data_IF_797993572068
#
_entry.id   IF_797993572068
#
_cell.length_a   1.000
_cell.length_b   1.000
_cell.length_c   1.000
_cell.angle_alpha   90.00
_cell.angle_beta   90.00
_cell.angle_gamma   90.00
#
_symmetry.space_group_name_H-M   'P 1'
#
loop_
_entity.id
_entity.type
_entity.pdbx_description
1 polymer ?
#
# COMPACT_ATOMS: atom_id res chain seq x y z
N UNK A 1 -35.37 -18.11 -93.43
CA UNK A 1 -36.98 -17.89 -92.07
C UNK A 1 -36.07 -17.43 -91.00
N UNK A 2 -36.16 -16.52 -90.53
CA UNK A 2 -35.51 -15.75 -89.18
C UNK A 2 -36.96 -15.92 -87.98
N UNK A 3 -35.78 -16.49 -86.51
CA UNK A 3 -35.86 -15.36 -85.83
C UNK A 3 -34.53 -15.21 -84.94
N UNK A 4 -34.22 -14.00 -85.22
CA UNK A 4 -34.40 -13.29 -83.63
C UNK A 4 -34.16 -13.52 -82.66
N UNK A 5 -33.19 -12.74 -81.17
CA UNK A 5 -32.05 -12.96 -80.53
C UNK A 5 -31.77 -13.29 -78.95
N UNK A 6 -31.08 -14.13 -78.46
CA UNK A 6 -31.09 -14.08 -77.20
C UNK A 6 -30.30 -13.18 -76.66
N UNK A 7 -30.77 -11.83 -75.47
CA UNK A 7 -30.10 -11.03 -74.61
C UNK A 7 -29.42 -11.41 -73.68
N UNK A 8 -28.16 -12.29 -73.63
CA UNK A 8 -27.52 -12.41 -72.66
C UNK A 8 -27.24 -10.88 -72.13
N UNK A 9 -27.59 -10.62 -70.99
CA UNK A 9 -26.74 -9.54 -69.61
C UNK A 9 -25.96 -10.33 -69.01
N UNK A 10 -25.27 -9.36 -69.44
CA UNK A 10 -23.93 -9.41 -68.59
C UNK A 10 -24.42 -8.30 -67.60
N UNK A 11 -24.03 -9.44 -66.04
CA UNK A 11 -24.34 -8.56 -64.76
C UNK A 11 -22.70 -8.41 -64.19
N UNK A 12 -23.05 -7.26 -64.25
CA UNK A 12 -21.71 -6.71 -63.59
C UNK A 12 -21.97 -6.07 -62.50
N UNK A 13 -21.46 -7.25 -62.04
CA UNK A 13 -21.31 -7.22 -60.34
C UNK A 13 -20.49 -6.01 -59.94
N UNK A 14 -20.97 -4.99 -59.32
CA UNK A 14 -20.61 -4.27 -58.51
C UNK A 14 -20.03 -4.96 -57.40
N UNK A 15 -18.90 -4.53 -56.86
CA UNK A 15 -18.01 -5.01 -56.01
C UNK A 15 -17.74 -3.48 -54.94
N UNK A 16 -18.84 -3.51 -54.63
CA UNK A 16 -18.85 -2.03 -53.52
C UNK A 16 -17.59 -2.42 -51.69
N UNK A 17 -16.50 -2.02 -52.68
CA UNK A 17 -15.55 -1.86 -51.57
C UNK A 17 -15.66 -1.00 -50.44
N UNK A 18 -16.76 -1.62 -49.42
CA UNK A 18 -17.01 -0.90 -47.96
C UNK A 18 -15.40 -0.63 -47.32
N UNK A 19 -15.03 0.76 -47.75
CA UNK A 19 -14.09 1.36 -46.30
C UNK A 19 -14.62 0.86 -45.05
N UNK A 20 -14.81 0.43 -44.45
CA UNK A 20 -14.85 0.16 -43.44
C UNK A 20 -13.65 0.98 -42.48
N UNK A 21 -14.22 2.14 -41.68
CA UNK A 21 -13.50 3.15 -40.39
C UNK A 21 -13.05 2.19 -39.62
N UNK A 22 -11.58 1.76 -39.61
CA UNK A 22 -10.89 1.14 -38.82
C UNK A 22 -11.18 2.02 -37.75
N UNK A 23 -11.38 1.18 -36.65
CA UNK A 23 -11.60 1.99 -35.01
C UNK A 23 -10.29 2.36 -35.06
N UNK A 24 -9.27 4.20 -34.86
CA UNK A 24 -8.66 4.49 -34.48
C UNK A 24 -8.34 4.08 -32.83
N UNK A 25 -7.82 2.99 -32.34
CA UNK A 25 -7.51 2.81 -30.99
C UNK A 25 -6.70 3.52 -30.53
N UNK A 26 -7.12 4.72 -30.19
CA UNK A 26 -6.67 5.20 -29.02
C UNK A 26 -5.90 4.51 -28.19
N UNK A 27 -4.40 4.54 -28.11
CA UNK A 27 -4.10 3.88 -27.26
C UNK A 27 -4.59 4.43 -25.99
N UNK A 28 -5.74 4.29 -25.17
CA UNK A 28 -5.82 4.15 -23.58
C UNK A 28 -4.74 4.18 -23.50
N UNK A 29 -4.01 5.37 -22.64
CA UNK A 29 -2.64 5.41 -22.13
C UNK A 29 -2.95 4.41 -20.61
N UNK A 30 -2.66 3.26 -20.81
CA UNK A 30 -2.70 2.58 -19.15
C UNK A 30 -2.59 3.46 -17.94
N UNK A 31 -3.72 3.97 -17.64
CA UNK A 31 -3.73 4.33 -16.37
C UNK A 31 -2.59 3.18 -15.75
N UNK A 32 -1.53 3.96 -15.03
CA UNK A 32 -0.82 3.35 -14.45
C UNK A 32 -1.13 2.34 -13.13
N UNK A 33 -1.17 1.19 -13.28
CA UNK A 33 -1.54 -0.15 -11.87
C UNK A 33 -0.63 0.04 -11.07
N UNK A 34 0.07 1.23 -11.03
CA UNK A 34 1.15 0.68 -10.14
C UNK A 34 0.82 1.39 -9.02
N UNK A 35 0.56 0.86 -7.58
CA UNK A 35 0.44 1.30 -6.69
C UNK A 35 1.56 2.57 -6.01
N UNK A 36 2.82 1.53 -6.33
CA UNK A 36 3.97 2.29 -5.90
C UNK A 36 5.29 2.24 -6.99
N UNK A 37 6.06 3.61 -6.78
CA UNK A 37 6.72 3.80 -7.66
C UNK A 37 7.57 2.67 -7.82
N UNK A 38 7.98 2.46 -9.58
CA UNK A 38 8.87 1.26 -10.05
C UNK A 38 9.88 1.31 -10.13
N UNK A 39 10.84 0.53 -9.35
CA UNK A 39 12.65 0.74 -9.12
C UNK A 39 13.04 -0.76 -9.94
N UNK A 40 12.11 -1.22 -10.76
CA UNK A 40 12.61 -3.12 -11.51
C UNK A 40 13.94 -2.65 -12.25
N UNK A 41 14.12 -1.18 -13.46
CA UNK A 41 15.22 -1.32 -13.61
C UNK A 41 16.09 -1.12 -13.28
N UNK A 42 16.13 0.14 -11.98
CA UNK A 42 17.32 0.18 -11.44
C UNK A 42 17.75 -1.13 -10.72
N UNK A 43 17.31 -1.68 -10.49
CA UNK A 43 17.48 -3.49 -9.98
C UNK A 43 18.20 -4.00 -11.07
N UNK A 44 17.09 -4.33 -12.56
CA UNK A 44 18.28 -5.01 -13.04
C UNK A 44 19.26 -4.49 -13.62
N UNK A 45 19.43 -3.43 -14.15
CA UNK A 45 20.93 -2.30 -14.07
C UNK A 45 22.25 -2.94 -12.75
N UNK A 46 21.52 -2.81 -11.68
CA UNK A 46 22.67 -3.34 -10.23
C UNK A 46 22.44 -4.76 -10.64
N UNK A 47 21.70 -5.47 -11.48
CA UNK A 47 21.39 -6.71 -10.87
C UNK A 47 23.11 -7.94 -10.78
N UNK A 48 23.93 -7.60 -11.52
CA UNK A 48 25.10 -7.92 -11.99
C UNK A 48 26.22 -7.85 -10.47
N UNK A 49 26.21 -6.41 -9.90
CA UNK A 49 26.23 -6.05 -8.27
C UNK A 49 25.47 -6.83 -7.26
N UNK A 50 24.33 -7.03 -7.01
CA UNK A 50 23.41 -7.62 -6.41
C UNK A 50 23.64 -8.82 -6.24
N UNK A 51 24.02 -9.71 -6.66
CA UNK A 51 24.46 -11.18 -7.02
C UNK A 51 26.17 -11.66 -6.28
N UNK A 52 26.80 -10.27 -6.54
CA UNK A 52 28.72 -10.64 -6.49
C UNK A 52 28.80 -11.20 -4.87
N UNK A 53 29.29 -11.70 -4.89
CA UNK A 53 30.57 -12.80 -3.29
C UNK A 53 30.24 -11.37 -2.41
N UNK A 54 29.71 -11.69 -1.30
CA UNK A 54 29.25 -10.78 0.08
C UNK A 54 30.90 -9.90 0.14
N UNK A 55 32.32 -9.94 0.25
CA UNK A 55 33.13 -9.54 0.21
C UNK A 55 33.25 -8.37 -1.12
N UNK A 56 32.68 -8.44 -2.20
CA UNK A 56 32.43 -7.21 -3.10
C UNK A 56 31.39 -6.14 -2.72
N UNK A 57 30.20 -6.92 -2.47
CA UNK A 57 29.07 -6.74 -1.73
C UNK A 57 29.22 -5.62 -0.87
N UNK A 58 30.20 -6.03 -0.10
CA UNK A 58 30.58 -4.67 1.15
C UNK A 58 31.27 -3.58 1.22
N UNK A 59 32.01 -3.69 -0.50
CA UNK A 59 32.81 -2.65 -0.73
C UNK A 59 32.02 -1.58 -1.96
N UNK A 60 30.61 -2.07 -1.84
CA UNK A 60 29.91 -0.87 -2.73
C UNK A 60 29.49 0.26 -2.17
N UNK A 61 29.69 1.42 -2.78
CA UNK A 61 29.65 2.70 -2.48
C UNK A 61 27.88 2.80 -2.76
N UNK A 62 27.70 4.03 -2.03
CA UNK A 62 26.24 4.47 -2.55
C UNK A 62 26.36 4.84 -3.86
N UNK A 63 25.34 4.90 -4.29
CA UNK A 63 25.16 5.08 -5.55
C UNK A 63 23.64 5.76 -6.31
N UNK A 64 23.34 6.39 -6.92
CA UNK A 64 22.32 7.11 -7.66
C UNK A 64 22.03 6.87 -9.47
N UNK A 65 21.16 6.02 -9.33
CA UNK A 65 20.68 5.23 -10.72
C UNK A 65 19.29 5.96 -11.45
N UNK A 66 19.58 7.18 -12.05
CA UNK A 66 18.44 7.15 -13.49
C UNK A 66 17.46 6.23 -14.09
N UNK A 67 16.26 6.22 -13.81
CA UNK A 67 15.35 5.65 -14.78
C UNK A 67 14.95 5.76 -15.44
N UNK A 68 14.92 5.47 -16.30
CA UNK A 68 14.89 5.92 -18.25
C UNK A 68 12.50 5.97 -18.28
N UNK A 69 12.68 4.72 -17.72
CA UNK A 69 10.78 4.78 -17.82
C UNK A 69 10.67 5.05 -16.76
N UNK A 70 10.66 6.13 -15.82
CA UNK A 70 9.86 7.09 -14.71
C UNK A 70 10.24 7.69 -14.93
N UNK A 71 11.38 8.61 -15.19
CA UNK A 71 12.00 9.73 -15.41
C UNK A 71 12.53 9.93 -13.66
N UNK A 72 12.71 8.89 -13.01
CA UNK A 72 13.21 9.54 -11.53
C UNK A 72 14.48 8.78 -11.02
N UNK A 73 14.99 9.06 -9.76
CA UNK A 73 16.22 8.93 -9.27
C UNK A 73 15.83 7.93 -8.24
N UNK A 74 16.42 6.35 -8.07
CA UNK A 74 16.56 5.60 -7.14
C UNK A 74 18.01 5.64 -6.66
N UNK A 75 18.34 5.56 -5.05
CA UNK A 75 19.75 5.34 -4.39
C UNK A 75 19.64 3.65 -4.74
N UNK A 76 20.94 3.27 -4.32
CA UNK A 76 20.81 2.22 -3.94
C UNK A 76 22.17 2.37 -2.93
N UNK A 77 22.06 1.52 -2.32
CA UNK A 77 22.65 1.84 -1.15
C UNK A 77 22.80 0.40 -0.18
N UNK A 78 24.02 0.03 0.19
CA UNK A 78 24.58 -1.25 0.67
C UNK A 78 25.19 -0.91 2.23
N UNK A 79 24.21 -1.86 3.39
CA UNK A 79 23.84 -1.57 4.82
C UNK A 79 24.84 -3.20 5.31
N UNK A 80 25.79 -2.85 6.17
CA UNK A 80 26.71 -4.05 6.45
C UNK A 80 26.23 -4.13 7.98
N UNK A 81 25.17 -5.04 8.56
CA UNK A 81 25.26 -5.43 9.84
C UNK A 81 26.53 -6.48 10.67
N UNK A 82 27.08 -7.29 10.04
CA UNK A 82 27.81 -8.16 10.44
C UNK A 82 26.95 -9.52 9.84
N UNK A 83 25.92 -9.56 10.48
CA UNK A 83 25.16 -10.93 10.75
C UNK A 83 24.50 -11.28 9.06
N UNK A 84 24.39 -9.79 8.45
CA UNK A 84 23.43 -9.88 7.42
C UNK A 84 24.12 -8.02 6.26
N UNK A 85 23.80 -8.23 5.57
CA UNK A 85 24.18 -6.93 4.67
C UNK A 85 22.94 -7.18 3.67
N UNK A 86 22.36 -5.61 3.52
CA UNK A 86 21.14 -5.49 3.41
C UNK A 86 21.40 -4.66 1.82
N UNK A 87 20.54 -4.64 1.13
CA UNK A 87 21.01 -3.63 -0.10
C UNK A 87 19.62 -3.39 -0.98
N UNK A 88 19.72 -1.97 -1.03
CA UNK A 88 18.55 -1.02 -1.36
C UNK A 88 18.21 -0.41 -1.69
N UNK A 89 17.18 -0.35 -2.40
CA UNK A 89 16.58 0.59 -3.77
C UNK A 89 15.71 1.41 -3.60
N UNK A 90 16.00 2.71 -3.03
CA UNK A 90 14.96 3.63 -2.64
C UNK A 90 14.62 4.61 -3.84
N UNK A 91 13.59 4.60 -4.20
CA UNK A 91 13.46 5.87 -4.78
C UNK A 91 13.38 6.88 -4.20
N UNK A 92 13.64 8.23 -5.04
CA UNK A 92 13.58 9.71 -4.94
C UNK A 92 12.13 10.06 -4.70
N UNK A 93 11.74 10.96 -3.69
CA UNK A 93 10.79 11.58 -2.97
C UNK A 93 11.24 12.62 -2.67
N UNK A 94 10.53 13.73 -3.62
CA UNK A 94 10.50 15.21 -3.25
C UNK A 94 12.15 15.60 -3.18
N UNK A 95 13.43 15.33 -3.39
CA UNK A 95 14.41 15.37 -3.62
C UNK A 95 15.36 14.55 -2.25
N UNK A 96 14.26 13.77 -1.47
CA UNK A 96 15.30 12.52 -0.62
C UNK A 96 14.99 11.37 -0.77
N UNK A 97 15.82 10.63 -0.06
CA UNK A 97 15.29 8.98 -0.02
C UNK A 97 14.93 8.51 1.36
N UNK A 98 14.19 8.46 1.32
CA UNK A 98 13.66 7.94 2.38
C UNK A 98 13.56 6.06 2.91
N UNK A 99 13.97 5.51 3.52
CA UNK A 99 14.39 3.93 3.64
C UNK A 99 13.31 3.42 3.63
N UNK A 100 11.83 4.24 4.29
CA UNK A 100 10.64 3.75 4.69
C UNK A 100 9.75 4.10 3.47
N UNK A 101 10.02 4.86 2.73
CA UNK A 101 9.62 5.59 1.50
C UNK A 101 8.74 4.06 0.45
N UNK A 102 7.51 4.37 0.08
CA UNK A 102 6.98 4.00 -0.88
C UNK A 102 7.56 2.98 -1.73
N UNK A 103 7.42 2.22 -2.44
CA UNK A 103 8.56 1.48 -3.45
C UNK A 103 9.78 1.15 -3.39
N UNK A 104 10.28 2.04 -2.00
CA UNK A 104 11.41 0.72 -1.67
C UNK A 104 11.82 -0.70 -1.44
N UNK A 105 12.64 -1.33 -1.93
CA UNK A 105 13.09 -2.37 -2.06
C UNK A 105 14.35 -2.44 -1.01
N UNK A 106 13.87 -3.72 0.08
CA UNK A 106 15.14 -4.15 0.83
C UNK A 106 15.42 -5.25 0.82
N UNK A 107 16.65 -5.86 0.32
CA UNK A 107 16.96 -6.86 -0.13
C UNK A 107 18.04 -7.44 0.97
N UNK A 108 17.69 -8.32 2.31
CA UNK A 108 18.52 -8.83 3.34
C UNK A 108 19.65 -10.73 2.78
N UNK A 109 20.87 -10.51 2.60
CA UNK A 109 21.37 -11.33 2.40
C UNK A 109 21.55 -11.90 3.85
N UNK A 110 22.22 -13.44 4.16
CA UNK A 110 22.80 -14.06 5.13
C UNK A 110 24.20 -13.55 4.89
N UNK A 111 24.78 -12.86 6.43
CA UNK A 111 26.36 -12.36 6.62
C UNK A 111 27.37 -13.11 6.55
N UNK A 112 27.03 -14.37 6.68
CA UNK A 112 28.37 -15.66 6.13
C UNK A 112 28.26 -16.35 4.81
N UNK A 113 27.34 -16.43 4.45
CA UNK A 113 26.99 -17.23 3.06
C UNK A 113 26.82 -16.80 2.21
N UNK A 114 26.13 -15.41 2.51
CA UNK A 114 25.74 -14.57 1.04
C UNK A 114 24.27 -15.12 0.24
N UNK A 115 23.64 -16.30 0.92
CA UNK A 115 22.64 -16.36 0.34
C UNK A 115 21.69 -15.69 0.60
N UNK A 116 20.26 -15.24 0.08
CA UNK A 116 19.18 -14.25 -0.43
C UNK A 116 18.54 -14.80 0.78
N UNK A 117 18.23 -14.12 1.70
CA UNK A 117 16.84 -14.66 3.23
C UNK A 117 15.60 -14.04 3.02
N UNK A 118 15.51 -13.11 2.34
CA UNK A 118 14.26 -12.30 1.98
C UNK A 118 14.68 -11.14 1.58
N UNK A 119 13.15 -10.37 0.97
CA UNK A 119 13.63 -9.07 0.42
C UNK A 119 11.37 -8.48 1.09
N UNK A 120 11.90 -6.76 1.39
CA UNK A 120 10.86 -6.14 2.13
C UNK A 120 11.06 -5.39 1.18
N UNK A 121 9.61 -5.06 0.84
CA UNK A 121 8.78 -3.80 -0.34
C UNK A 121 7.98 -3.03 0.77
N UNK A 122 8.21 -1.74 0.68
CA UNK A 122 7.45 -0.50 1.42
C UNK A 122 6.54 -0.25 0.42
N UNK A 123 5.18 -0.60 0.74
CA UNK A 123 3.83 -0.44 -0.20
C UNK A 123 3.26 1.27 0.20
N UNK A 124 3.84 2.06 1.52
CA UNK A 124 3.24 3.35 1.85
C UNK A 124 4.35 3.96 1.92
N UNK A 125 4.73 5.60 2.73
CA UNK A 125 6.31 5.77 3.26
C UNK A 125 5.61 5.69 4.72
N UNK A 126 5.42 4.39 5.23
CA UNK A 126 5.76 4.51 6.54
C UNK A 126 5.82 2.44 6.74
N UNK A 127 6.86 2.93 7.93
CA UNK A 127 7.28 1.26 7.92
C UNK A 127 6.53 0.18 8.35
N UNK A 128 5.20 0.63 8.88
CA UNK A 128 4.34 -0.38 9.24
C UNK A 128 3.52 -0.76 7.58
N UNK A 129 3.69 -0.30 6.71
CA UNK A 129 3.13 -0.98 5.00
C UNK A 129 4.22 -1.63 4.26
N UNK A 130 4.48 -3.03 4.38
CA UNK A 130 5.16 -3.80 3.53
C UNK A 130 4.84 -5.00 2.95
N UNK A 131 4.85 -5.43 2.06
CA UNK A 131 5.23 -6.98 1.80
C UNK A 131 6.52 -7.89 2.19
N UNK A 132 6.88 -8.67 2.80
CA UNK A 132 8.01 -9.52 2.99
C UNK A 132 8.17 -10.55 1.74
N UNK A 133 9.10 -10.92 0.87
CA UNK A 133 9.27 -12.35 0.03
C UNK A 133 9.90 -12.93 0.85
N UNK A 134 9.96 -14.25 0.45
CA UNK A 134 10.87 -15.36 1.49
C UNK A 134 10.98 -16.28 0.25
N UNK A 135 12.12 -16.60 0.02
CA UNK A 135 12.69 -17.82 -1.14
C UNK A 135 12.14 -18.87 -0.59
N UNK A 136 11.34 -19.81 -0.97
CA UNK A 136 11.00 -21.00 -0.68
C UNK A 136 11.06 -21.86 -1.87
N UNK A 137 11.88 -23.24 -2.10
CA UNK A 137 12.59 -23.78 -3.09
C UNK A 137 13.23 -23.18 -4.08
N UNK A 138 12.94 -23.91 -5.15
CA UNK A 138 14.13 -23.18 -6.74
C UNK A 138 13.00 -21.85 -7.12
N UNK A 139 11.52 -22.31 -7.48
CA UNK A 139 10.53 -22.00 -8.14
C UNK A 139 9.37 -21.24 -7.78
N UNK A 140 9.58 -20.76 -6.69
CA UNK A 140 8.57 -19.75 -6.11
C UNK A 140 8.94 -19.07 -4.43
N UNK A 141 8.36 -17.78 -4.74
CA UNK A 141 8.35 -16.96 -3.12
C UNK A 141 7.38 -17.16 -1.86
N UNK A 142 7.48 -17.03 -1.00
CA UNK A 142 6.67 -16.79 -0.31
C UNK A 142 6.09 -15.74 0.24
N UNK A 143 4.69 -14.87 0.28
CA UNK A 143 4.56 -13.25 0.47
C UNK A 143 3.90 -13.20 1.48
N UNK A 144 4.43 -12.42 2.18
CA UNK A 144 3.63 -12.06 3.58
C UNK A 144 3.17 -10.31 3.03
N UNK A 145 1.91 -10.15 3.99
CA UNK A 145 1.57 -8.81 3.71
C UNK A 145 0.80 -8.12 4.83
N UNK A 146 1.98 -7.44 5.30
CA UNK A 146 1.86 -6.18 6.59
C UNK A 146 0.98 -4.95 6.31
N UNK A 147 0.06 -5.05 6.65
CA UNK A 147 -0.90 -3.43 6.51
C UNK A 147 -0.94 -2.86 8.12
N UNK A 148 -0.40 -1.28 8.63
CA UNK A 148 -0.28 -0.66 9.65
C UNK A 148 0.08 -1.47 10.75
N UNK A 149 0.99 -2.70 10.56
CA UNK A 149 1.99 -3.27 11.77
C UNK A 149 1.21 -4.76 11.96
N UNK A 150 -0.13 -4.98 11.11
CA UNK A 150 -0.89 -6.23 11.24
C UNK A 150 -0.77 -6.99 10.03
N UNK A 151 -0.32 -8.46 10.43
CA UNK A 151 0.11 -9.40 9.24
C UNK A 151 -1.59 -10.07 8.46
N UNK A 152 -1.64 -9.57 7.79
CA UNK A 152 -3.11 -9.44 6.69
C UNK A 152 -3.11 -11.00 5.93
N UNK A 153 -2.42 -11.40 5.39
CA UNK A 153 -1.79 -12.26 4.30
C UNK A 153 -0.60 -13.20 4.60
N UNK A 154 -0.47 -14.30 5.01
CA UNK A 154 0.53 -14.95 5.26
C UNK A 154 0.76 -16.17 4.36
N UNK A 155 2.08 -16.37 3.62
CA UNK A 155 2.54 -17.34 3.32
C UNK A 155 1.53 -17.18 1.83
N UNK A 156 1.69 -16.12 1.08
CA UNK A 156 0.45 -15.84 -0.63
C UNK A 156 1.69 -16.67 -1.22
N UNK A 157 1.32 -17.94 -1.85
CA UNK A 157 2.34 -18.28 -3.23
C UNK A 157 2.64 -17.26 -4.25
N UNK A 158 4.27 -17.30 -4.71
CA UNK A 158 3.64 -16.44 -6.09
C UNK A 158 4.75 -17.48 -6.63
N UNK A 159 4.79 -17.82 -8.01
CA UNK A 159 5.14 -18.98 -8.78
C UNK A 159 6.49 -18.45 -9.35
N UNK A 160 7.19 -17.86 -8.95
CA UNK A 160 8.46 -17.50 -9.22
C UNK A 160 9.87 -17.31 -8.33
N UNK A 161 10.73 -17.76 -9.00
CA UNK A 161 11.61 -17.81 -7.77
C UNK A 161 12.42 -15.65 -7.67
N UNK A 162 13.54 -15.83 -6.15
CA UNK A 162 13.19 -14.50 -5.42
C UNK A 162 14.09 -13.69 -6.24
N UNK A 163 15.11 -14.44 -7.41
CA UNK A 163 16.28 -13.96 -8.22
C UNK A 163 15.30 -12.97 -9.18
N UNK A 164 14.24 -13.86 -9.63
CA UNK A 164 13.54 -13.51 -10.98
C UNK A 164 12.70 -12.57 -10.54
N UNK A 165 11.48 -12.63 -9.21
CA UNK A 165 11.12 -11.33 -8.75
C UNK A 165 11.46 -10.29 -8.87
N UNK A 166 13.13 -10.29 -7.83
CA UNK A 166 13.88 -9.24 -7.83
C UNK A 166 14.24 -8.49 -8.92
N UNK A 167 14.05 -8.80 -10.24
CA UNK A 167 14.24 -8.01 -11.56
C UNK A 167 12.68 -7.91 -12.24
N UNK A 168 11.68 -7.88 -11.12
CA UNK A 168 10.32 -7.56 -12.36
C UNK A 168 9.20 -6.20 -11.00
N UNK A 169 8.82 -5.69 -12.06
CA UNK A 169 8.16 -4.63 -11.27
C UNK A 169 7.16 -5.24 -10.24
N UNK A 170 6.69 -4.28 -9.50
CA UNK A 170 5.77 -4.84 -8.16
C UNK A 170 4.69 -5.33 -8.77
N UNK A 171 4.02 -4.62 -10.00
CA UNK A 171 2.55 -5.08 -10.61
C UNK A 171 2.44 -6.36 -11.42
N UNK A 172 4.00 -6.79 -11.14
CA UNK A 172 4.01 -8.67 -11.59
C UNK A 172 3.44 -9.48 -10.01
N UNK A 173 3.99 -8.92 -9.02
CA UNK A 173 3.51 -9.32 -7.50
C UNK A 173 1.86 -9.34 -7.57
N UNK A 174 1.36 -7.97 -7.58
CA UNK A 174 0.30 -7.58 -7.77
C UNK A 174 -0.23 -8.50 -9.02
N UNK A 175 -0.24 -9.12 -10.05
CA UNK A 175 -0.72 -9.89 -11.12
C UNK A 175 -0.80 -11.36 -10.66
N UNK A 176 0.23 -11.71 -10.15
CA UNK A 176 0.02 -13.59 -9.14
C UNK A 176 -0.56 -13.08 -8.18
N UNK A 177 -1.07 -12.14 -7.83
CA UNK A 177 -1.35 -12.35 -6.21
C UNK A 177 -2.74 -11.88 -5.60
N UNK A 178 -3.51 -11.06 -7.22
CA UNK A 178 -4.93 -10.31 -7.62
C UNK A 178 -6.08 -10.97 -6.74
N UNK A 179 -5.89 -12.29 -6.89
CA UNK A 179 -7.31 -13.13 -6.68
C UNK A 179 -7.18 -13.72 -4.79
N UNK A 180 -5.73 -13.15 -4.17
CA UNK A 180 -5.54 -14.12 -2.65
C UNK A 180 -5.17 -12.96 -1.76
N UNK A 181 -4.84 -11.77 -2.49
CA UNK A 181 -4.59 -10.41 -1.77
C UNK A 181 -5.72 -8.86 -2.34
N UNK A 182 -6.55 -8.58 -2.20
CA UNK A 182 -6.90 -7.37 -2.18
C UNK A 182 -5.99 -6.41 -2.02
N UNK A 183 -5.69 -6.24 -3.17
CA UNK A 183 -4.47 -4.65 -3.82
C UNK A 183 -4.88 -3.60 -3.49
N UNK A 184 -6.64 -3.70 -3.56
CA UNK A 184 -7.35 -2.45 -3.88
C UNK A 184 -7.29 -1.54 -2.27
N UNK A 185 -6.91 -2.19 -1.55
CA UNK A 185 -7.19 -1.62 0.30
C UNK A 185 -5.02 -0.27 0.10
N UNK A 186 -4.70 -0.28 -1.02
CA UNK A 186 -3.17 0.18 -1.06
C UNK A 186 -3.42 1.71 -1.69
N UNK A 187 -4.37 1.69 -3.07
CA UNK A 187 -4.54 2.74 -3.66
C UNK A 187 -5.86 3.46 -2.95
N UNK A 188 -4.79 4.38 -2.34
CA UNK A 188 -5.57 5.78 -1.82
C UNK A 188 -5.45 7.02 -1.91
N UNK A 189 -7.02 7.41 -2.10
CA UNK A 189 -7.08 8.89 -2.49
C UNK A 189 -6.32 10.01 -1.51
N UNK A 190 -4.87 10.41 -1.55
CA UNK A 190 -4.18 11.45 -0.75
C UNK A 190 -4.88 13.23 -1.17
N UNK A 191 -5.36 13.06 -2.33
CA UNK A 191 -5.81 14.39 -2.64
C UNK A 191 -7.31 14.81 -2.12
N UNK A 192 -7.46 14.31 -0.90
CA UNK A 192 -9.03 14.63 -0.21
C UNK A 192 -8.84 15.62 1.12
N UNK A 193 -9.44 16.90 0.35
CA UNK A 193 -9.20 17.83 1.67
C UNK A 193 -10.03 17.59 3.25
N UNK A 194 -10.37 16.53 3.40
CA UNK A 194 -10.83 16.42 4.44
C UNK A 194 -9.81 15.46 5.37
N UNK A 195 -8.59 15.30 4.87
CA UNK A 195 -7.01 14.87 5.72
C UNK A 195 -6.98 16.10 6.52
N UNK A 196 -6.68 17.36 6.09
CA UNK A 196 -6.10 18.68 6.73
C UNK A 196 -7.07 19.04 7.56
N UNK A 197 -8.48 18.90 7.04
CA UNK A 197 -9.08 19.45 8.14
C UNK A 197 -9.80 18.12 9.26
N UNK A 198 -9.24 17.09 9.22
CA UNK A 198 -9.42 16.25 10.67
C UNK A 198 -8.06 16.23 11.19
N UNK A 199 -7.60 16.65 10.48
CA UNK A 199 -5.83 17.12 11.76
C UNK A 199 -5.79 18.38 12.27
N UNK A 200 -6.49 19.12 11.50
CA UNK A 200 -7.20 20.77 12.20
C UNK A 200 -8.44 20.47 13.62
N UNK A 201 -8.68 19.55 12.99
CA UNK A 201 -10.15 19.65 14.30
C UNK A 201 -9.31 18.76 15.19
N UNK A 202 -8.23 17.55 14.87
CA UNK A 202 -7.88 16.53 16.22
C UNK A 202 -7.08 17.35 16.77
N UNK A 203 -6.07 18.85 16.35
CA UNK A 203 -5.29 19.81 17.17
C UNK A 203 -6.26 20.61 18.15
N UNK A 204 -7.74 21.13 17.61
CA UNK A 204 -8.37 21.58 18.43
C UNK A 204 -8.98 21.52 19.71
N UNK A 205 -8.88 19.63 19.43
CA UNK A 205 -9.71 18.61 20.55
C UNK A 205 -8.90 18.90 21.50
N UNK A 206 -7.37 18.72 21.47
CA UNK A 206 -6.10 18.15 22.14
C UNK A 206 -6.00 19.94 23.04
N UNK A 207 -6.50 21.10 22.47
CA UNK A 207 -6.37 22.17 23.15
C UNK A 207 -7.79 22.21 24.30
N UNK A 208 -8.52 21.32 24.66
CA UNK A 208 -9.57 21.12 25.33
C UNK A 208 -10.94 21.36 24.63
N UNK A 209 -11.07 22.22 23.90
CA UNK A 209 -12.20 22.68 23.25
C UNK A 209 -13.85 22.22 22.87
N UNK A 210 -13.07 20.63 23.07
CA UNK A 210 -14.40 19.61 23.50
C UNK A 210 -14.82 19.19 22.09
N UNK A 211 -15.08 18.18 21.38
CA UNK A 211 -15.97 17.81 20.90
C UNK A 211 -17.62 18.14 20.65
N UNK A 212 -18.05 19.02 19.41
CA UNK A 212 -19.69 18.97 19.36
C UNK A 212 -20.29 18.06 19.40
N UNK A 213 -21.39 18.35 20.37
CA UNK A 213 -22.28 17.08 20.79
C UNK A 213 -22.59 16.21 20.12
N UNK A 214 -22.80 16.46 18.40
CA UNK A 214 -23.19 15.71 17.57
C UNK A 214 -22.12 14.12 17.26
N UNK A 215 -21.40 14.53 17.63
CA UNK A 215 -19.89 13.74 18.13
C UNK A 215 -20.03 12.81 19.22
N UNK A 216 -20.82 12.91 20.09
CA UNK A 216 -21.53 12.15 21.28
C UNK A 216 -22.98 10.96 21.15
N UNK A 217 -23.53 11.20 20.46
CA UNK A 217 -24.59 10.34 20.40
C UNK A 217 -24.26 9.07 19.65
N UNK A 218 -24.38 7.90 20.36
CA UNK A 218 -23.43 6.17 19.85
C UNK A 218 -24.36 5.73 18.33
N UNK A 219 -23.10 5.33 17.23
CA UNK A 219 -23.92 4.52 16.62
C UNK A 219 -23.67 3.17 17.26
N UNK A 220 -24.18 2.22 16.82
CA UNK A 220 -24.03 0.49 17.43
C UNK A 220 -22.28 -0.03 17.12
N UNK A 221 -21.59 -0.40 18.33
CA UNK A 221 -20.47 -0.11 18.11
C UNK A 221 -19.36 -1.65 17.19
N UNK A 222 -18.58 -1.70 16.65
CA UNK A 222 -18.12 -2.86 16.01
C UNK A 222 -17.32 -2.91 16.91
N UNK A 223 -16.97 -4.08 17.76
CA UNK A 223 -16.45 -4.75 18.44
C UNK A 223 -14.64 -5.20 17.83
N UNK A 224 -13.72 -4.81 18.00
CA UNK A 224 -12.21 -5.22 17.57
C UNK A 224 -11.48 -5.42 18.65
N UNK A 225 -10.11 -6.37 18.58
CA UNK A 225 -9.27 -6.36 19.29
C UNK A 225 -8.27 -5.13 18.80
N UNK A 226 -7.94 -4.68 20.29
CA UNK A 226 -6.67 -3.30 20.43
C UNK A 226 -5.65 -3.91 19.39
N UNK A 227 -5.15 -4.64 19.21
CA UNK A 227 -3.68 -4.76 18.68
C UNK A 227 -4.49 -4.36 16.99
N UNK A 228 -5.22 -4.78 16.51
CA UNK A 228 -5.45 -4.82 15.15
C UNK A 228 -6.31 -3.16 15.08
N UNK A 229 -6.20 -2.18 16.16
CA UNK A 229 -6.90 -1.04 15.87
C UNK A 229 -6.40 -0.10 14.78
N UNK A 230 -4.86 -0.22 14.85
CA UNK A 230 -4.18 0.89 13.47
C UNK A 230 -4.87 0.11 12.03
N UNK A 231 -4.92 -1.07 11.96
CA UNK A 231 -5.16 -1.32 10.82
C UNK A 231 -6.46 -1.35 10.27
N UNK A 232 -7.38 -2.06 11.44
CA UNK A 232 -8.91 -1.16 10.93
C UNK A 232 -9.42 -0.23 11.07
N UNK A 233 -8.50 0.77 11.71
CA UNK A 233 -8.81 2.37 11.39
C UNK A 233 -8.29 2.68 9.90
N UNK A 234 -7.17 2.43 9.73
CA UNK A 234 -6.48 2.64 8.31
C UNK A 234 -7.97 2.22 7.15
N UNK A 235 -7.67 0.95 6.95
CA UNK A 235 -8.68 0.21 6.36
C UNK A 235 -10.37 1.49 6.25
N UNK A 236 -11.23 1.70 7.01
CA UNK A 236 -11.91 2.67 7.82
C UNK A 236 -11.69 3.92 6.96
N UNK A 237 -10.19 4.21 7.19
CA UNK A 237 -10.19 5.94 6.64
C UNK A 237 -9.88 5.73 5.07
N UNK A 238 -9.82 4.77 4.51
CA UNK A 238 -9.53 4.78 3.15
C UNK A 238 -10.92 4.19 2.36
N UNK A 239 -11.41 3.87 3.13
CA UNK A 239 -12.49 3.65 2.86
C UNK A 239 -14.17 4.96 3.04
N UNK A 240 -13.49 5.58 4.06
CA UNK A 240 -14.46 6.67 4.50
C UNK A 240 -14.01 7.42 5.19
N UNK A 241 -13.00 8.68 3.99
CA UNK A 241 -12.75 9.44 4.46
C UNK A 241 -13.14 10.73 5.22
N UNK A 242 -12.36 11.31 5.87
CA UNK A 242 -13.37 12.47 7.30
C UNK A 242 -13.76 11.94 8.64
N UNK A 243 -13.56 10.53 8.51
CA UNK A 243 -14.34 9.45 9.56
C UNK A 243 -13.48 9.83 10.68
N UNK A 244 -13.91 10.28 11.25
CA UNK A 244 -13.53 10.31 13.52
C UNK A 244 -14.49 9.45 13.23
N UNK A 245 -13.29 8.41 14.66
CA UNK A 245 -13.58 7.05 15.36
C UNK A 245 -13.79 7.51 16.70
N UNK A 246 -14.85 7.09 17.58
CA UNK A 246 -14.89 7.29 19.13
C UNK A 246 -14.91 5.92 19.20
N UNK A 247 -14.95 5.75 20.47
CA UNK A 247 -15.47 4.00 21.34
C UNK A 247 -14.98 3.93 22.66
N UNK A 248 -15.05 3.06 22.81
CA UNK A 248 -14.59 2.73 24.76
C UNK A 248 -14.33 1.36 24.56
N UNK A 249 -13.18 1.30 25.63
CA UNK A 249 -11.94 0.00 25.83
C UNK A 249 -12.59 -0.67 26.52
N UNK A 250 -12.57 -1.58 26.90
CA UNK A 250 -13.59 -2.75 27.59
C UNK A 250 -12.87 -4.10 27.14
N UNK A 251 -12.39 -4.78 29.23
CA UNK A 251 -11.34 -5.63 29.15
C UNK A 251 -11.59 -6.90 29.09
N UNK A 252 -12.60 -7.24 29.06
CA UNK A 252 -13.69 -8.45 28.69
C UNK A 252 -14.89 -8.09 27.53
N UNK A 253 -15.17 -9.42 26.97
CA UNK A 253 -16.20 -9.63 26.52
C UNK A 253 -17.36 -9.74 26.97
N UNK A 254 -17.79 -10.07 28.39
CA UNK A 254 -18.40 -10.34 29.31
C UNK A 254 -19.78 -9.20 29.15
N UNK A 255 -21.15 -9.09 28.92
CA UNK A 255 -21.77 -7.65 28.89
C UNK A 255 -22.00 -7.72 30.60
N UNK A 256 -21.43 -8.23 31.52
CA UNK A 256 -21.46 -7.95 32.93
C UNK A 256 -20.64 -6.95 33.37
N UNK A 257 -18.81 -7.08 32.45
CA UNK A 257 -17.86 -6.15 32.87
C UNK A 257 -17.98 -4.69 33.01
N UNK A 258 -18.37 -4.25 34.48
CA UNK A 258 -17.92 -3.16 35.09
C UNK A 258 -16.63 -2.60 34.64
N UNK A 259 -15.86 -2.57 33.29
CA UNK A 259 -14.66 -2.25 32.88
C UNK A 259 -14.09 -0.96 33.11
N UNK A 260 -13.21 -0.57 33.00
CA UNK A 260 -13.05 0.85 32.69
C UNK A 260 -13.13 1.59 31.42
N UNK A 261 -14.31 2.01 31.32
CA UNK A 261 -14.57 2.45 30.31
C UNK A 261 -14.24 4.15 30.10
N UNK A 262 -12.81 4.12 29.96
CA UNK A 262 -12.19 5.58 29.06
C UNK A 262 -12.89 5.76 27.33
N UNK A 263 -13.40 6.79 27.55
CA UNK A 263 -13.79 7.55 26.23
C UNK A 263 -12.51 7.04 25.15
N UNK A 264 -12.31 6.86 24.19
CA UNK A 264 -11.40 6.83 23.68
C UNK A 264 -11.72 7.77 21.74
N UNK A 265 -11.05 8.69 21.49
CA UNK A 265 -11.19 9.53 20.31
C UNK A 265 -10.00 9.33 19.27
N UNK A 266 -10.21 8.82 18.09
CA UNK A 266 -9.38 8.47 16.92
C UNK A 266 -9.23 9.42 16.02
N UNK A 267 -8.78 10.01 15.27
CA UNK A 267 -8.71 11.29 13.97
C UNK A 267 -7.62 10.35 13.45
N UNK A 268 -7.95 9.81 12.24
CA UNK A 268 -7.05 9.29 11.34
C UNK A 268 -7.04 10.22 10.35
N UNK A 269 -5.78 10.47 9.59
CA UNK A 269 -5.82 11.22 8.05
C UNK A 269 -4.46 11.05 7.96
N UNK A 270 -3.84 11.41 6.47
CA UNK A 270 -2.62 10.78 5.88
C UNK A 270 -2.21 12.79 6.21
N UNK A 271 -0.66 12.84 6.02
CA UNK A 271 -0.11 13.95 6.03
C UNK A 271 0.36 14.32 4.97
N UNK A 272 1.19 15.34 4.49
CA UNK A 272 1.49 16.09 3.57
C UNK A 272 2.37 15.19 2.61
N UNK A 273 3.18 14.14 3.37
CA UNK A 273 4.16 13.33 2.73
C UNK A 273 3.49 11.73 2.29
N UNK A 274 1.95 12.05 2.62
CA UNK A 274 1.09 10.83 2.72
C UNK A 274 1.33 9.76 3.42
N UNK A 275 1.99 9.88 4.59
CA UNK A 275 2.07 8.93 5.57
C UNK A 275 0.74 8.90 6.68
N UNK A 276 0.70 7.20 7.09
CA UNK A 276 -1.08 7.25 7.56
C UNK A 276 -0.33 7.96 9.27
N UNK A 277 -1.08 8.76 9.66
CA UNK A 277 -1.32 9.21 10.86
C UNK A 277 -2.45 8.72 12.04
N UNK A 278 -2.40 8.69 12.64
CA UNK A 278 -3.29 8.51 14.23
C UNK A 278 -3.35 9.36 15.41
N UNK A 279 -4.35 10.56 15.12
CA UNK A 279 -3.99 11.18 16.81
C UNK A 279 -4.94 10.75 17.92
N UNK A 280 -4.66 9.76 18.75
CA UNK A 280 -5.31 9.42 19.75
C UNK A 280 -5.36 9.56 21.17
N UNK A 281 -6.47 10.34 21.64
CA UNK A 281 -6.95 10.67 22.72
C UNK A 281 -7.86 10.03 23.79
N UNK A 282 -7.50 10.12 24.86
CA UNK A 282 -7.98 8.86 25.97
C UNK A 282 -8.32 10.05 26.71
N UNK A 283 -9.67 10.54 27.27
CA UNK A 283 -10.08 11.14 28.47
C UNK A 283 -9.72 12.61 27.76
N UNK A 284 -9.63 12.93 26.86
CA UNK A 284 -9.25 14.13 26.18
C UNK A 284 -7.37 14.13 26.06
N UNK A 285 -6.92 13.67 26.99
CA UNK A 285 -5.23 13.44 26.89
C UNK A 285 -4.88 12.43 25.28
N UNK A 286 -3.73 13.00 24.42
CA UNK A 286 -3.19 12.74 23.71
C UNK A 286 -2.61 11.22 24.42
N UNK A 287 -2.59 10.16 23.50
CA UNK A 287 -2.04 8.94 23.49
C UNK A 287 -1.33 8.50 22.61
N UNK A 288 -0.55 7.94 22.52
CA UNK A 288 0.20 7.42 20.97
C UNK A 288 -0.37 6.00 20.90
N UNK A 289 -1.04 5.35 20.13
CA UNK A 289 -1.82 3.93 19.13
C UNK A 289 -1.01 2.93 19.87
N UNK A 290 0.68 3.27 20.15
CA UNK A 290 1.11 2.04 20.67
C UNK A 290 0.96 2.28 22.31
N UNK A 291 1.29 2.98 22.78
CA UNK A 291 0.52 3.39 24.57
C UNK A 291 -0.51 2.45 24.86
N UNK A 292 -1.24 3.10 24.20
CA UNK A 292 -2.53 2.85 23.73
C UNK A 292 -3.45 1.01 23.91
N UNK A 293 -2.49 0.49 23.20
CA UNK A 293 -2.32 -1.09 23.02
C UNK A 293 -1.40 -1.57 23.94
N UNK A 294 -0.49 -0.74 24.48
CA UNK A 294 0.09 -1.80 25.63
C UNK A 294 -0.40 -1.50 26.74
N UNK A 295 -1.31 -0.37 26.99
CA UNK A 295 -1.94 -0.57 28.25
C UNK A 295 -2.84 -1.47 28.27
N UNK A 296 -3.55 -1.90 27.22
CA UNK A 296 -4.35 -2.59 26.97
C UNK A 296 -4.63 -3.23 26.02
N UNK A 297 -3.55 -4.85 25.82
CA UNK A 297 -2.77 -5.91 24.94
C UNK A 297 -4.40 -6.62 24.70
N UNK A 298 -5.28 -7.10 25.64
CA UNK A 298 -6.34 -8.05 25.22
C UNK A 298 -7.93 -7.57 25.64
N UNK A 299 -7.56 -5.92 25.36
CA UNK A 299 -9.07 -5.34 25.33
C UNK A 299 -9.70 -5.07 23.98
N UNK A 300 -10.90 -4.97 24.07
CA UNK A 300 -11.69 -4.84 23.24
C UNK A 300 -11.89 -3.61 22.77
N UNK A 301 -11.96 -2.87 21.71
CA UNK A 301 -12.19 -1.18 21.43
C UNK A 301 -13.83 -1.30 21.06
N UNK A 302 -15.13 -0.93 21.48
CA UNK A 302 -16.34 -0.63 20.83
C UNK A 302 -16.14 0.25 20.26
N UNK A 303 -15.61 0.44 18.43
CA UNK A 303 -15.53 1.28 17.63
C UNK A 303 -17.21 1.85 17.25
N UNK A 304 -16.98 3.01 17.44
CA UNK A 304 -18.16 3.96 16.53
C UNK A 304 -17.57 4.79 15.32
N UNK A 305 -17.97 4.58 14.35
CA UNK A 305 -17.04 5.30 13.25
C UNK A 305 -18.04 6.21 12.65
N UNK A 306 -17.47 7.51 12.68
CA UNK A 306 -18.56 8.77 12.00
C UNK A 306 -17.84 9.56 11.18
N UNK A 307 -18.83 10.01 10.28
CA UNK A 307 -18.50 11.39 9.37
C UNK A 307 -18.91 12.70 10.45
N UNK A 308 -18.70 13.79 10.33
CA UNK A 308 -18.73 14.87 11.06
C UNK A 308 -20.10 15.53 10.07
N UNK A 309 -20.89 15.50 10.56
CA UNK A 309 -21.92 15.75 9.61
C UNK A 309 -22.03 17.06 8.88
N UNK A 310 -20.93 17.79 8.69
CA UNK A 310 -20.61 19.13 8.61
C UNK A 310 -19.11 19.52 7.94
N UNK A 311 -19.25 18.29 7.33
CA UNK A 311 -17.87 18.29 5.67
C UNK A 311 -19.60 18.35 4.48
N UNK A 312 -20.56 19.20 4.67
CA UNK A 312 -21.19 19.52 3.48
C UNK A 312 -20.13 20.54 2.76
N UNK A 313 -19.25 19.28 1.25
CA UNK A 313 -18.63 20.17 0.53
C UNK A 313 -19.60 21.53 -0.46
#
# INVERSE_FOLDING_TARGET
MLPLPGLNKIIISFVLLVVLPLPVLTAQVAQSTDIIPNTAESRVQSWAKVRQPLSLVREQKEEIIFQRSTVSNVKYLVIDEGFAVYQLFIPEHEGEYPVAGAGTWVIKRDGENGTFEQAKVFLLSDQEFFVRLFPSGENYVLMDVVLAGDLIHQGVRIPMSLEMLLQQPFSSIIAFSRYLVDWGVFLIDFDHGAWEKLSQIAEEYGKGEGLPEIFRKPQPPVRIMTDRLRSTIFLLACQEPGTIVSGTVVESLRDDAEGVTREVMVFPFFDAEKRFRMLTFVGGRYVSPHTLVAQFPEAYFLLSARKPDAFSF
#
